data_IF_940087239622
#
_entry.id   IF_940087239622
#
_cell.length_a   1.000
_cell.length_b   1.000
_cell.length_c   1.000
_cell.angle_alpha   90.00
_cell.angle_beta   90.00
_cell.angle_gamma   90.00
#
_symmetry.space_group_name_H-M   'P 1'
#
loop_
_entity.id
_entity.type
_entity.pdbx_description
1 polymer ?
#
# COMPACT_ATOMS: atom_id res chain seq x y z
N UNK A 1 71.87 -17.12 -26.22
CA UNK A 1 71.36 -18.47 -25.48
C UNK A 1 70.24 -18.55 -25.36
N UNK A 2 69.25 -19.35 -26.31
CA UNK A 2 68.26 -19.52 -26.30
C UNK A 2 68.22 -21.04 -26.63
N UNK A 3 67.87 -22.31 -26.42
CA UNK A 3 67.83 -23.55 -27.03
C UNK A 3 66.51 -23.96 -27.14
N UNK A 4 66.16 -24.46 -28.54
CA UNK A 4 66.26 -25.66 -29.32
C UNK A 4 65.28 -26.65 -28.06
N UNK A 5 63.69 -27.28 -28.16
CA UNK A 5 63.09 -28.02 -29.66
C UNK A 5 61.66 -28.15 -28.88
N UNK A 6 60.93 -29.19 -29.42
CA UNK A 6 60.53 -30.04 -30.62
C UNK A 6 58.88 -30.24 -30.80
N UNK A 7 58.69 -30.38 -32.27
CA UNK A 7 57.52 -30.88 -32.56
C UNK A 7 57.47 -32.07 -32.62
N UNK A 8 56.44 -33.17 -33.11
CA UNK A 8 55.57 -33.05 -34.06
C UNK A 8 54.05 -33.55 -33.13
N UNK A 9 52.60 -33.86 -34.16
CA UNK A 9 52.12 -33.27 -35.28
C UNK A 9 50.85 -34.31 -35.22
N UNK A 10 49.86 -33.86 -36.49
CA UNK A 10 48.81 -34.34 -36.62
C UNK A 10 47.69 -33.51 -37.32
N UNK A 11 47.54 -33.65 -38.57
CA UNK A 11 46.20 -33.01 -39.50
C UNK A 11 45.15 -34.06 -39.60
N UNK A 12 43.96 -33.60 -39.79
CA UNK A 12 43.41 -33.61 -41.22
C UNK A 12 42.51 -32.68 -41.67
N UNK A 13 42.52 -32.14 -42.63
CA UNK A 13 41.12 -31.28 -43.55
C UNK A 13 40.41 -32.30 -43.42
N UNK A 14 38.84 -31.76 -43.65
CA UNK A 14 37.26 -32.21 -44.07
C UNK A 14 36.66 -30.81 -44.35
N UNK A 15 36.06 -30.28 -44.83
CA UNK A 15 34.71 -30.09 -45.33
C UNK A 15 33.95 -30.43 -44.49
N UNK A 16 32.77 -28.72 -44.35
CA UNK A 16 31.37 -29.09 -44.62
C UNK A 16 30.91 -28.79 -45.71
N UNK A 17 29.62 -29.31 -45.81
CA UNK A 17 28.58 -28.59 -45.80
C UNK A 17 27.07 -29.13 -45.93
N UNK A 18 26.07 -28.46 -45.03
CA UNK A 18 24.51 -28.51 -44.93
C UNK A 18 24.00 -27.90 -44.27
N UNK A 19 22.73 -26.93 -44.21
CA UNK A 19 22.34 -25.59 -43.97
C UNK A 19 22.09 -24.54 -43.43
N UNK A 20 22.01 -23.46 -43.27
CA UNK A 20 21.59 -22.47 -42.21
C UNK A 20 19.97 -22.46 -42.76
N UNK A 21 19.47 -22.57 -41.71
CA UNK A 21 17.85 -21.69 -41.12
C UNK A 21 17.51 -21.82 -39.78
N UNK A 22 17.93 -20.21 -39.67
CA UNK A 22 17.55 -19.50 -38.24
C UNK A 22 15.96 -19.72 -38.18
N UNK A 23 15.54 -20.35 -37.06
CA UNK A 23 13.83 -20.34 -36.32
C UNK A 23 13.74 -19.95 -34.71
N UNK A 24 13.48 -18.74 -34.76
CA UNK A 24 13.91 -18.39 -32.93
C UNK A 24 13.29 -18.79 -32.38
N UNK A 25 13.27 -18.58 -31.42
CA UNK A 25 12.81 -18.90 -30.24
C UNK A 25 11.19 -18.87 -29.86
N UNK A 26 10.04 -20.19 -29.15
CA UNK A 26 8.98 -20.11 -28.34
C UNK A 26 9.23 -21.40 -27.47
N UNK A 27 9.85 -21.23 -26.46
CA UNK A 27 10.41 -22.45 -25.20
C UNK A 27 10.39 -21.20 -24.17
N UNK A 28 9.63 -20.13 -23.05
CA UNK A 28 10.58 -20.16 -22.27
C UNK A 28 9.04 -19.71 -21.44
N UNK A 29 8.76 -20.38 -20.18
CA UNK A 29 8.13 -19.63 -19.06
C UNK A 29 6.58 -19.32 -19.12
N UNK A 30 6.23 -20.02 -19.27
CA UNK A 30 4.37 -19.90 -18.69
C UNK A 30 4.30 -20.18 -17.21
N UNK A 31 5.20 -19.34 -16.02
CA UNK A 31 4.90 -19.63 -14.82
C UNK A 31 5.05 -18.41 -14.04
N UNK A 32 3.82 -17.34 -14.24
CA UNK A 32 3.98 -15.89 -12.94
C UNK A 32 2.73 -15.14 -12.83
N UNK A 33 1.41 -15.60 -13.79
CA UNK A 33 0.35 -14.76 -13.37
C UNK A 33 -0.83 -15.58 -12.86
N UNK A 34 -1.09 -15.29 -11.74
CA UNK A 34 -1.53 -16.15 -10.91
C UNK A 34 -3.09 -14.97 -11.37
N UNK A 35 -4.10 -15.04 -11.27
CA UNK A 35 -5.13 -14.46 -11.37
C UNK A 35 -5.42 -14.09 -9.79
N UNK A 36 -6.32 -12.73 -9.83
CA UNK A 36 -6.76 -12.41 -8.58
C UNK A 36 -7.22 -13.24 -7.63
N UNK A 37 -7.68 -13.61 -7.17
CA UNK A 37 -7.75 -15.00 -5.99
C UNK A 37 -9.55 -13.59 -5.78
N UNK A 38 -10.86 -14.21 -6.19
CA UNK A 38 -11.93 -13.16 -5.82
C UNK A 38 -11.48 -14.48 -4.73
N UNK A 39 -11.71 -13.48 -3.50
CA UNK A 39 -12.31 -13.64 -2.19
C UNK A 39 -13.49 -13.66 -1.73
N UNK A 40 -14.28 -15.15 -1.77
CA UNK A 40 -16.14 -14.64 -1.84
C UNK A 40 -15.56 -15.03 -0.16
N UNK A 41 -16.28 -14.24 0.55
CA UNK A 41 -16.74 -14.17 2.11
C UNK A 41 -17.84 -15.37 2.16
N UNK A 42 -18.62 -15.86 1.46
CA UNK A 42 -19.09 -17.08 1.17
C UNK A 42 -18.42 -18.00 1.70
N UNK A 43 -17.13 -18.24 1.56
CA UNK A 43 -16.20 -19.24 1.99
C UNK A 43 -15.57 -19.39 3.52
N UNK A 44 -16.19 -18.37 4.23
CA UNK A 44 -15.94 -18.67 6.11
C UNK A 44 -16.88 -19.77 6.46
N UNK A 45 -16.21 -20.70 6.60
CA UNK A 45 -17.26 -21.43 7.21
C UNK A 45 -17.90 -20.78 9.06
N UNK A 46 -18.66 -21.59 9.27
CA UNK A 46 -20.07 -20.88 10.28
C UNK A 46 -18.91 -20.50 11.72
N UNK A 47 -18.15 -21.63 12.07
CA UNK A 47 -17.24 -21.63 12.98
C UNK A 47 -16.56 -20.52 12.89
N UNK A 48 -15.86 -20.08 11.63
CA UNK A 48 -14.66 -18.99 11.63
C UNK A 48 -15.06 -18.07 11.89
N UNK A 49 -16.82 -17.59 11.47
CA UNK A 49 -17.52 -17.02 11.19
C UNK A 49 -18.09 -16.29 12.82
N UNK A 50 -18.72 -17.21 13.25
CA UNK A 50 -19.05 -16.96 14.63
C UNK A 50 -17.51 -16.36 15.83
N UNK A 51 -16.43 -16.89 15.67
CA UNK A 51 -15.39 -16.28 16.21
C UNK A 51 -15.01 -15.15 15.88
N UNK A 52 -15.46 -14.96 14.52
CA UNK A 52 -15.04 -13.19 14.30
C UNK A 52 -16.34 -12.48 15.18
N UNK A 53 -17.54 -13.07 15.32
CA UNK A 53 -18.60 -12.12 15.93
C UNK A 53 -18.27 -12.09 17.26
N UNK A 54 -17.54 -13.00 18.04
CA UNK A 54 -17.48 -13.31 19.29
C UNK A 54 -15.89 -12.48 20.25
N UNK A 55 -15.20 -12.14 18.86
CA UNK A 55 -14.20 -11.20 19.08
C UNK A 55 -14.36 -9.72 19.65
N UNK A 56 -13.18 -9.35 20.11
CA UNK A 56 -13.10 -7.65 20.79
C UNK A 56 -12.69 -6.69 19.49
N UNK A 57 -13.34 -5.66 19.17
CA UNK A 57 -13.47 -5.06 18.39
C UNK A 57 -11.65 -5.10 17.92
N UNK A 58 -10.86 -4.89 19.05
CA UNK A 58 -9.42 -4.59 18.96
C UNK A 58 -8.62 -6.21 18.32
N UNK A 59 -9.35 -7.39 18.60
CA UNK A 59 -8.44 -8.73 17.96
C UNK A 59 -8.63 -8.54 16.82
N UNK A 60 -10.19 -7.81 16.13
CA UNK A 60 -11.09 -8.59 14.63
C UNK A 60 -9.84 -7.02 14.09
N UNK A 61 -9.68 -5.94 14.21
CA UNK A 61 -8.87 -5.07 13.87
C UNK A 61 -7.24 -5.33 13.82
N UNK A 62 -6.91 -6.29 14.82
CA UNK A 62 -5.61 -6.84 14.35
C UNK A 62 -5.48 -7.81 13.53
N UNK A 63 -6.27 -8.96 13.40
CA UNK A 63 -6.28 -9.74 12.26
C UNK A 63 -6.26 -8.86 10.89
N UNK A 64 -7.79 -8.45 10.90
CA UNK A 64 -8.14 -7.09 9.60
C UNK A 64 -5.92 -6.64 9.00
N UNK A 65 -5.93 -6.20 9.79
CA UNK A 65 -4.81 -5.42 9.63
C UNK A 65 -3.41 -6.47 9.10
N UNK A 66 -3.25 -7.56 9.82
CA UNK A 66 -2.16 -8.70 9.45
C UNK A 66 -2.82 -9.32 7.76
N UNK A 67 -3.92 -9.53 7.81
CA UNK A 67 -4.22 -9.70 6.73
C UNK A 67 -4.20 -8.84 5.37
N UNK A 68 -4.74 -7.50 5.61
CA UNK A 68 -4.49 -6.55 4.82
C UNK A 68 -3.10 -6.29 4.31
N UNK A 69 -1.90 -6.10 5.10
CA UNK A 69 -0.30 -5.87 5.53
C UNK A 69 -0.12 -7.10 4.19
N UNK A 70 -0.25 -8.24 4.38
CA UNK A 70 -0.15 -9.32 3.64
C UNK A 70 -0.51 -9.27 1.90
N UNK A 71 -1.38 -8.62 1.68
CA UNK A 71 -1.53 -8.66 0.79
C UNK A 71 -1.28 -7.46 -0.06
N UNK A 72 -1.60 -6.23 0.16
CA UNK A 72 -1.13 -5.25 0.00
C UNK A 72 0.30 -5.12 -0.20
N UNK A 73 1.28 -5.10 0.48
CA UNK A 73 2.59 -4.95 0.43
C UNK A 73 3.25 -6.51 0.23
N UNK A 74 3.22 -7.04 -0.73
CA UNK A 74 3.67 -8.90 -0.45
C UNK A 74 4.84 -8.96 -0.46
N UNK A 75 5.62 -8.71 -0.64
CA UNK A 75 6.88 -7.47 -1.54
C UNK A 75 7.57 -6.76 -0.87
N UNK A 76 7.07 -6.64 1.52
CA UNK A 76 7.82 -5.62 1.89
C UNK A 76 8.90 -5.73 2.20
N UNK A 77 9.45 -7.01 2.75
CA UNK A 77 10.20 -7.61 3.44
C UNK A 77 11.47 -7.46 2.04
N UNK A 78 11.54 -7.81 0.77
CA UNK A 78 12.25 -7.27 -0.16
C UNK A 78 12.80 -5.97 -0.34
N UNK A 79 11.20 -5.09 -0.04
CA UNK A 79 11.26 -3.75 -0.13
C UNK A 79 12.49 -3.22 0.66
N UNK A 80 11.88 -3.27 2.17
CA UNK A 80 12.65 -3.34 3.71
C UNK A 80 13.98 -3.85 3.47
N UNK A 81 14.82 -4.59 3.24
CA UNK A 81 15.33 -5.48 3.08
C UNK A 81 15.50 -6.74 4.91
N UNK A 82 14.54 -6.68 4.85
CA UNK A 82 14.42 -7.00 6.37
C UNK A 82 13.47 -8.52 6.28
N UNK A 83 13.55 -9.49 7.52
CA UNK A 83 12.75 -10.48 7.19
C UNK A 83 10.97 -10.38 7.66
N UNK A 84 11.02 -8.91 8.45
CA UNK A 84 9.50 -8.62 8.62
C UNK A 84 8.73 -8.19 7.44
N UNK A 85 7.93 -8.94 7.62
CA UNK A 85 6.68 -8.80 6.32
C UNK A 85 5.72 -8.41 6.79
N UNK A 86 5.40 -7.44 7.88
CA UNK A 86 4.33 -6.80 8.47
C UNK A 86 4.86 -5.25 8.47
N UNK A 87 3.70 -4.62 8.67
CA UNK A 87 4.12 -3.12 8.99
C UNK A 87 4.63 -2.80 10.18
N UNK A 88 5.99 -2.18 10.90
CA UNK A 88 5.82 -1.84 12.09
C UNK A 88 6.03 -0.42 12.16
N UNK A 89 5.00 0.63 12.60
CA UNK A 89 4.76 1.75 12.51
C UNK A 89 6.20 2.53 14.01
N UNK A 90 6.87 3.86 13.36
CA UNK A 90 7.25 4.70 14.18
C UNK A 90 8.73 3.95 14.12
N UNK A 91 9.59 3.14 13.06
CA UNK A 91 10.82 3.15 12.69
C UNK A 91 11.38 3.97 12.11
N UNK A 92 10.68 5.08 10.84
CA UNK A 92 11.10 5.72 10.71
C UNK A 92 11.86 6.06 9.29
N UNK A 93 12.24 3.84 8.96
CA UNK A 93 12.77 3.89 8.02
C UNK A 93 12.41 3.15 7.09
N UNK A 94 12.76 3.14 5.48
CA UNK A 94 12.53 2.04 4.38
C UNK A 94 10.97 2.44 4.27
N UNK A 95 10.38 1.04 3.95
CA UNK A 95 9.23 1.46 3.36
C UNK A 95 8.06 2.05 4.74
N UNK A 96 8.21 1.81 5.88
CA UNK A 96 7.80 2.05 7.12
C UNK A 96 7.44 3.21 7.20
N UNK A 97 8.68 4.09 6.93
CA UNK A 97 8.89 5.20 7.13
C UNK A 97 8.27 5.94 6.19
N UNK A 98 8.51 5.75 5.16
CA UNK A 98 7.59 6.07 4.01
C UNK A 98 6.23 6.50 4.02
N UNK A 99 5.13 4.56 4.55
CA UNK A 99 3.98 4.90 5.27
C UNK A 99 3.61 6.30 6.28
N UNK A 100 4.76 6.05 7.47
CA UNK A 100 4.32 6.75 8.07
C UNK A 100 4.38 8.57 8.35
N UNK A 101 5.42 8.77 6.83
CA UNK A 101 5.33 10.34 6.47
C UNK A 101 3.98 10.54 5.67
N UNK A 102 3.80 9.47 5.03
CA UNK A 102 2.32 9.80 3.68
C UNK A 102 0.80 9.76 4.82
N UNK A 103 1.16 9.09 5.64
CA UNK A 103 0.28 9.14 7.03
C UNK A 103 0.25 10.77 7.92
N UNK A 104 1.66 10.91 8.35
CA UNK A 104 1.29 11.81 8.59
C UNK A 104 0.66 13.34 7.90
N UNK A 105 1.50 13.42 6.40
CA UNK A 105 0.52 14.52 5.68
C UNK A 105 -0.58 14.50 5.26
N UNK A 106 -1.31 13.02 5.46
CA UNK A 106 -3.00 12.28 5.63
C UNK A 106 -3.53 13.15 6.84
N UNK A 107 -2.43 12.90 7.74
CA UNK A 107 -3.48 13.40 9.45
C UNK A 107 -3.50 15.26 9.74
N UNK A 108 -2.41 15.57 9.01
CA UNK A 108 -2.04 17.49 8.85
C UNK A 108 -3.39 17.81 8.04
N UNK A 109 -3.42 16.96 6.80
CA UNK A 109 -5.07 16.83 5.80
C UNK A 109 -6.46 17.27 6.37
N UNK A 110 -6.34 16.42 7.11
CA UNK A 110 -7.61 15.87 8.29
C UNK A 110 -7.67 17.03 9.34
N UNK A 111 -6.58 16.82 10.07
CA UNK A 111 -6.94 18.28 11.29
C UNK A 111 -6.64 19.20 10.33
N UNK A 112 -6.25 19.93 9.69
CA UNK A 112 -6.57 21.51 8.88
C UNK A 112 -7.95 21.39 8.85
N UNK A 113 -8.76 20.54 8.10
CA UNK A 113 -10.58 20.82 8.39
C UNK A 113 -10.99 20.28 9.45
N UNK A 114 -10.58 18.99 10.48
CA UNK A 114 -11.51 19.33 11.39
C UNK A 114 -10.98 20.34 12.13
N UNK A 115 -9.88 21.56 12.50
CA UNK A 115 -9.74 22.83 12.55
C UNK A 115 -10.93 23.43 12.04
N UNK A 116 -10.79 23.38 10.91
CA UNK A 116 -12.16 24.57 9.53
C UNK A 116 -13.37 24.09 10.28
N UNK A 117 -14.04 23.03 10.81
CA UNK A 117 -15.47 22.95 10.88
C UNK A 117 -15.16 23.15 12.36
N UNK A 118 -14.28 23.25 13.28
CA UNK A 118 -14.56 23.45 15.04
C UNK A 118 -14.60 22.65 15.89
N UNK A 119 -13.88 21.43 15.21
CA UNK A 119 -13.18 20.24 16.35
C UNK A 119 -12.50 20.33 17.19
N UNK A 120 -12.23 19.53 18.76
CA UNK A 120 -11.26 19.60 19.24
C UNK A 120 -10.91 18.39 18.93
N UNK A 121 -9.54 18.53 17.85
CA UNK A 121 -8.82 17.07 17.32
C UNK A 121 -8.60 15.85 18.19
N UNK A 122 -8.27 16.47 20.01
CA UNK A 122 -7.60 15.83 20.71
C UNK A 122 -8.64 14.82 21.08
N UNK A 123 -10.13 15.20 21.22
CA UNK A 123 -10.90 13.99 21.57
C UNK A 123 -11.32 13.14 20.58
N UNK A 124 -11.09 11.87 20.76
CA UNK A 124 -11.55 10.39 19.53
C UNK A 124 -12.64 10.03 20.39
N UNK A 125 -13.31 9.35 19.28
CA UNK A 125 -14.01 8.57 18.90
C UNK A 125 -13.44 6.91 19.43
N UNK A 126 -12.66 6.85 19.01
CA UNK A 126 -12.07 5.40 19.63
C UNK A 126 -10.81 5.23 20.06
N UNK A 127 -10.05 6.29 19.89
CA UNK A 127 -8.39 6.66 20.47
C UNK A 127 -8.87 7.37 21.50
N UNK A 128 -8.15 6.67 22.75
CA UNK A 128 -8.09 7.27 23.67
C UNK A 128 -7.66 9.00 23.46
N UNK A 129 -7.90 9.83 24.09
CA UNK A 129 -7.06 11.47 24.17
C UNK A 129 -6.01 10.89 25.17
N UNK A 130 -4.81 11.55 24.62
CA UNK A 130 -3.68 11.78 25.50
C UNK A 130 -3.08 13.14 25.23
N UNK A 131 -2.36 13.88 26.48
CA UNK A 131 -1.56 15.14 26.13
C UNK A 131 -0.80 15.43 24.85
N UNK A 132 -1.13 16.05 23.72
CA UNK A 132 -0.14 16.15 22.60
C UNK A 132 -0.89 15.17 21.85
N UNK A 133 -1.89 14.29 22.11
CA UNK A 133 -2.40 13.64 20.72
C UNK A 133 -3.73 13.97 20.19
N UNK A 134 -3.67 14.11 18.71
CA UNK A 134 -4.78 13.90 17.86
C UNK A 134 -5.70 13.22 17.44
N UNK A 135 -5.96 12.87 18.32
CA UNK A 135 -7.07 11.06 18.59
C UNK A 135 -8.18 11.26 17.71
N UNK A 136 -9.32 12.24 17.39
CA UNK A 136 -9.78 12.62 16.55
C UNK A 136 -9.39 12.32 15.01
N UNK A 137 -8.14 12.92 14.78
CA UNK A 137 -7.92 13.29 13.45
C UNK A 137 -7.45 12.01 12.88
N UNK A 138 -6.85 10.91 14.31
CA UNK A 138 -6.76 9.63 14.07
C UNK A 138 -7.36 8.76 13.60
N UNK A 139 -8.97 8.94 14.29
CA UNK A 139 -10.24 8.33 13.78
C UNK A 139 -10.57 8.41 12.65
N UNK A 140 -10.27 9.75 11.98
CA UNK A 140 -11.29 10.39 10.66
C UNK A 140 -10.37 10.03 9.61
N UNK A 141 -9.18 9.77 9.93
CA UNK A 141 -8.27 9.65 8.72
C UNK A 141 -8.26 7.80 8.38
N UNK A 142 -8.74 7.01 9.50
CA UNK A 142 -8.35 5.69 9.24
C UNK A 142 -9.03 5.16 8.19
N UNK A 143 -10.46 5.46 7.30
CA UNK A 143 -11.22 5.18 6.50
C UNK A 143 -10.32 5.61 5.15
N UNK A 144 -9.14 6.52 5.28
CA UNK A 144 -7.94 7.36 4.13
C UNK A 144 -6.87 6.93 4.04
N UNK A 145 -6.45 6.39 5.27
CA UNK A 145 -4.83 5.19 4.67
C UNK A 145 -4.69 4.47 3.86
N UNK A 146 -6.21 4.05 2.78
CA UNK A 146 -5.74 2.68 1.85
C UNK A 146 -4.89 4.03 0.78
N UNK A 147 -5.86 5.37 0.27
CA UNK A 147 -4.94 6.35 -0.56
C UNK A 147 -3.79 6.30 -0.83
N UNK A 148 -2.42 6.28 0.83
CA UNK A 148 -1.49 6.47 0.50
C UNK A 148 -0.64 5.54 0.33
N UNK A 149 -1.68 3.64 0.79
CA UNK A 149 -0.93 2.66 0.95
C UNK A 149 -1.00 2.59 -0.18
N UNK A 150 -1.92 2.55 -1.45
CA UNK A 150 -1.88 2.24 -2.96
C UNK A 150 -1.10 2.82 -3.61
N UNK A 151 -0.93 4.01 -3.28
CA UNK A 151 0.10 5.54 -4.05
C UNK A 151 1.69 4.46 -3.60
N UNK A 152 1.51 4.06 -2.11
CA UNK A 152 3.37 4.15 -2.03
C UNK A 152 3.53 2.28 -2.34
N UNK A 153 2.59 1.20 -2.56
CA UNK A 153 2.53 0.38 -3.35
C UNK A 153 3.14 0.44 -4.64
N UNK A 154 2.10 1.56 -5.47
CA UNK A 154 2.58 1.92 -7.24
C UNK A 154 4.12 1.97 -7.28
N UNK A 155 4.19 3.21 -6.35
CA UNK A 155 5.77 3.83 -6.30
C UNK A 155 6.84 2.84 -5.98
N UNK A 156 6.72 1.76 -5.40
CA UNK A 156 7.86 0.76 -4.98
C UNK A 156 7.69 -0.38 -5.80
N UNK A 157 6.29 -0.47 -7.03
CA UNK A 157 6.78 -1.64 -8.25
C UNK A 157 7.59 -1.91 -9.20
N UNK A 158 8.51 -0.56 -8.96
CA UNK A 158 9.76 -0.49 -10.06
C UNK A 158 10.66 -1.03 -9.09
N UNK A 159 10.15 -1.19 -7.31
CA UNK A 159 11.77 -1.96 -6.62
C UNK A 159 11.70 -0.69 -5.67
N UNK A 160 13.18 -0.57 -4.70
CA UNK A 160 13.56 0.27 -3.88
C UNK A 160 13.50 1.55 -4.43
N UNK A 161 13.26 2.45 -3.72
CA UNK A 161 13.33 4.00 -3.89
C UNK A 161 13.74 4.81 -3.32
N UNK A 162 14.37 6.12 -3.31
CA UNK A 162 15.02 6.69 -1.97
C UNK A 162 13.42 7.50 -1.21
N UNK A 163 13.43 7.67 0.06
CA UNK A 163 12.75 8.36 0.91
C UNK A 163 12.17 9.64 -0.04
N UNK A 164 13.24 10.81 0.04
CA UNK A 164 12.53 12.41 -0.97
C UNK A 164 12.41 12.12 -1.80
N UNK A 165 12.16 11.17 -3.43
CA UNK A 165 11.62 11.00 -3.93
C UNK A 165 9.98 10.57 -3.71
N UNK A 166 9.70 9.63 -2.29
CA UNK A 166 8.61 9.29 -2.25
C UNK A 166 8.06 11.08 -1.27
N UNK A 167 8.80 11.73 -0.78
CA UNK A 167 8.51 12.21 -0.33
C UNK A 167 7.42 13.61 -0.85
N UNK A 168 7.69 14.04 -1.98
CA UNK A 168 7.40 14.89 -3.34
C UNK A 168 6.07 14.15 -3.85
N UNK A 169 6.29 12.95 -3.66
CA UNK A 169 4.96 12.21 -4.58
C UNK A 169 4.11 11.78 -3.57
N UNK A 170 4.13 11.74 -2.48
CA UNK A 170 3.14 11.59 -1.12
C UNK A 170 2.21 12.67 -0.84
N UNK A 171 2.69 14.20 -1.43
CA UNK A 171 1.84 15.17 -1.35
C UNK A 171 1.27 15.40 -2.33
N UNK A 172 1.10 14.66 -3.75
CA UNK A 172 0.68 14.68 -5.02
C UNK A 172 -0.78 13.61 -4.69
N UNK A 173 -0.74 12.94 -3.60
CA UNK A 173 -1.68 12.15 -3.12
C UNK A 173 -3.05 13.04 -2.66
N UNK A 174 -3.02 13.77 -2.05
CA UNK A 174 -3.96 14.83 -2.22
C UNK A 174 -4.76 15.87 -3.24
N UNK A 175 -3.67 15.29 -4.37
CA UNK A 175 -4.45 15.80 -5.74
C UNK A 175 -5.37 14.86 -6.46
N UNK A 176 -5.08 13.86 -6.27
CA UNK A 176 -5.90 12.78 -6.48
C UNK A 176 -7.36 13.20 -7.11
N UNK A 177 -7.85 12.56 -7.94
CA UNK A 177 -9.23 13.03 -8.37
C UNK A 177 -10.61 11.67 -7.79
N UNK A 178 -11.17 12.04 -7.01
CA UNK A 178 -12.18 11.35 -6.25
C UNK A 178 -13.47 11.14 -6.23
N UNK A 179 -14.24 10.34 -6.30
CA UNK A 179 -15.75 10.31 -7.21
C UNK A 179 -15.98 10.68 -5.27
N UNK A 180 -16.71 12.05 -5.54
CA UNK A 180 -18.32 12.09 -4.30
C UNK A 180 -19.01 12.92 -4.73
N UNK A 181 -20.56 12.26 -4.29
CA UNK A 181 -21.58 11.87 -5.11
C UNK A 181 -21.72 12.35 -6.34
N UNK A 182 -22.02 12.65 -6.99
CA UNK A 182 -21.73 13.17 -8.84
C UNK A 182 -21.33 13.80 -9.71
N UNK A 183 -19.88 14.26 -8.33
CA UNK A 183 -18.98 15.45 -8.76
C UNK A 183 -17.63 14.16 -8.70
N UNK A 184 -16.76 14.68 -10.04
CA UNK A 184 -14.94 14.48 -9.40
C UNK A 184 -14.75 15.47 -8.37
N UNK A 185 -13.75 15.54 -7.31
CA UNK A 185 -13.01 16.55 -6.99
C UNK A 185 -11.59 16.06 -6.43
N UNK A 186 -11.02 16.60 -5.78
CA UNK A 186 -9.48 16.37 -5.41
C UNK A 186 -9.74 15.77 -4.33
N UNK A 187 -8.70 14.64 -3.97
CA UNK A 187 -9.02 13.97 -2.21
C UNK A 187 -8.86 15.18 -1.12
N UNK A 188 -8.04 16.00 -1.17
CA UNK A 188 -8.09 17.22 -0.25
C UNK A 188 -9.28 18.31 0.00
N UNK A 189 -10.05 18.06 -1.34
CA UNK A 189 -11.33 18.76 -1.17
C UNK A 189 -12.68 17.58 -0.76
N UNK A 190 -12.22 16.56 -0.94
CA UNK A 190 -13.17 15.40 -0.20
C UNK A 190 -12.91 14.76 0.96
N UNK A 191 -11.73 15.32 1.62
CA UNK A 191 -11.64 14.81 2.60
C UNK A 191 -12.51 16.53 3.59
N UNK A 192 -12.83 17.63 3.08
CA UNK A 192 -13.51 18.56 3.94
C UNK A 192 -14.75 18.24 3.38
N UNK A 193 -15.49 17.72 2.57
CA UNK A 193 -16.54 17.30 2.31
C UNK A 193 -16.94 16.05 2.98
N UNK A 194 -16.00 14.99 3.44
CA UNK A 194 -16.26 14.33 4.67
C UNK A 194 -16.07 14.45 5.87
N UNK A 195 -15.31 15.67 5.97
CA UNK A 195 -15.39 15.83 7.76
C UNK A 195 -16.33 17.02 8.20
N UNK A 196 -17.31 17.34 7.13
CA UNK A 196 -18.34 18.34 6.79
C UNK A 196 -19.54 17.11 7.48
N UNK A 197 -19.54 16.39 6.31
CA UNK A 197 -20.42 15.24 6.71
C UNK A 197 -20.75 14.56 7.54
N UNK A 198 -19.61 14.28 8.18
CA UNK A 198 -19.05 13.75 10.07
C UNK A 198 -19.75 14.81 10.70
N UNK A 199 -19.74 16.36 10.79
CA UNK A 199 -20.07 17.31 11.52
C UNK A 199 -22.03 16.49 11.86
N UNK A 200 -22.64 16.74 10.34
CA UNK A 200 -23.67 16.66 9.73
C UNK A 200 -24.17 15.43 10.75
N UNK A 201 -23.58 14.43 10.34
CA UNK A 201 -24.02 12.69 10.90
C UNK A 201 -23.99 12.78 12.89
N UNK A 202 -22.85 13.16 13.14
CA UNK A 202 -22.68 13.67 14.61
C UNK A 202 -23.68 14.34 15.36
N UNK A 203 -24.03 15.51 14.57
CA UNK A 203 -25.19 16.27 15.22
C UNK A 203 -26.67 15.89 14.95
N UNK A 204 -27.05 14.83 14.03
CA UNK A 204 -28.27 14.49 13.62
C UNK A 204 -28.26 13.80 14.11
N UNK A 205 -27.49 12.49 14.98
CA UNK A 205 -27.18 11.12 15.17
C UNK A 205 -27.31 10.66 14.19
N UNK A 206 -27.20 10.37 12.91
CA UNK A 206 -27.74 9.66 11.61
C UNK A 206 -26.05 9.16 10.98
N UNK A 207 -25.83 8.35 11.28
CA UNK A 207 -24.21 7.55 10.46
C UNK A 207 -24.98 7.48 9.18
N UNK A 208 -25.66 7.14 8.49
CA UNK A 208 -25.90 7.21 7.14
C UNK A 208 -25.34 8.51 6.13
N UNK A 209 -25.59 9.82 6.95
CA UNK A 209 -24.66 10.83 6.22
C UNK A 209 -23.55 11.09 6.19
N UNK A 210 -22.70 9.71 6.31
CA UNK A 210 -21.40 10.56 6.50
C UNK A 210 -20.86 9.80 4.84
N UNK A 211 -20.14 10.33 4.58
CA UNK A 211 -19.80 10.63 3.44
C UNK A 211 -18.24 10.36 3.00
N UNK A 212 -17.76 9.53 2.80
CA UNK A 212 -16.15 8.60 2.91
C UNK A 212 -15.79 8.79 1.48
N UNK A 213 -14.38 9.56 0.74
CA UNK A 213 -13.71 9.37 0.27
C UNK A 213 -12.95 8.05 -0.01
N UNK A 214 -14.07 7.13 -0.57
CA UNK A 214 -13.33 5.05 -0.67
C UNK A 214 -12.58 5.62 -2.03
N UNK A 215 -11.46 4.74 -1.80
CA UNK A 215 -10.59 4.07 -3.39
C UNK A 215 -11.94 3.25 -4.67
N UNK A 216 -11.70 3.92 -5.74
CA UNK A 216 -12.62 3.66 -6.93
C UNK A 216 -11.76 1.72 -7.18
#
# INVERSE_FOLDING_TARGET
STRASRVPDDAPSSESPVPNVVREGADNDARGARAPQKISLATLTASKRAAFLSDSPEASESRAARHYWKHLLPRLSEWQQTEEKNRVPGTREGVNGMLDYGYAILRTAVLRSLAAHGFIAAIGIAHTAKAGSFALADDVMEPLRPWIDRELKVFLQGGKRPMQEWMRQAVSVLQLEVPMNRNKMRLLNAIDVYVRSFADAAMSHTPSLLKIPMLP
#
